data_IF_250150233474
#
_entry.id   IF_250150233474
#
_cell.length_a   1.000
_cell.length_b   1.000
_cell.length_c   1.000
_cell.angle_alpha   90.00
_cell.angle_beta   90.00
_cell.angle_gamma   90.00
#
_symmetry.space_group_name_H-M   'P 1'
#
loop_
_entity.id
_entity.type
_entity.pdbx_description
1 polymer ?
#
# COMPACT_ATOMS: atom_id res chain seq x y z
N UNK A 1 -11.43 -80.47 5.31
CA UNK A 1 -10.67 -79.39 5.71
C UNK A 1 -10.78 -77.99 6.46
N UNK A 2 -10.55 -78.01 7.78
CA UNK A 2 -11.62 -76.92 8.26
C UNK A 2 -10.87 -75.51 7.85
N UNK A 3 -11.09 -74.41 7.17
CA UNK A 3 -10.53 -73.21 6.67
C UNK A 3 -10.13 -72.46 7.85
N UNK A 4 -8.78 -71.95 7.53
CA UNK A 4 -8.07 -71.13 9.15
C UNK A 4 -8.64 -70.04 9.29
N UNK A 5 -9.60 -70.08 10.16
CA UNK A 5 -9.82 -68.86 10.54
C UNK A 5 -9.31 -67.86 11.17
N UNK A 6 -8.85 -66.69 10.35
CA UNK A 6 -7.78 -65.99 11.39
C UNK A 6 -8.77 -64.62 12.54
N UNK A 7 -8.26 -64.42 13.73
CA UNK A 7 -9.73 -63.78 14.55
C UNK A 7 -8.13 -63.24 15.21
N UNK A 8 -7.85 -61.94 14.63
CA UNK A 8 -7.04 -60.82 15.39
C UNK A 8 -7.30 -60.33 16.89
N UNK A 9 -6.69 -61.24 17.86
CA UNK A 9 -7.21 -61.15 19.69
C UNK A 9 -7.49 -59.83 20.02
N UNK A 10 -6.74 -58.34 19.35
CA UNK A 10 -6.27 -57.15 19.95
C UNK A 10 -7.71 -56.28 20.08
N UNK A 11 -8.89 -56.27 19.04
CA UNK A 11 -9.90 -55.75 18.39
C UNK A 11 -10.81 -56.21 18.73
N UNK A 12 -11.21 -57.22 19.56
CA UNK A 12 -12.37 -58.19 19.16
C UNK A 12 -13.47 -58.40 17.71
N UNK A 13 -13.11 -58.53 16.75
CA UNK A 13 -13.44 -58.36 15.55
C UNK A 13 -13.89 -59.85 15.40
N UNK A 14 -14.62 -59.87 14.29
CA UNK A 14 -15.71 -61.19 13.95
C UNK A 14 -14.90 -62.23 13.31
N UNK A 15 -14.90 -63.25 13.14
CA UNK A 15 -13.79 -64.23 12.91
C UNK A 15 -14.00 -64.58 11.74
N UNK A 16 -13.29 -64.08 10.34
CA UNK A 16 -13.72 -63.41 9.71
C UNK A 16 -12.43 -64.40 8.41
N UNK A 17 -12.91 -65.05 7.25
CA UNK A 17 -11.55 -65.69 6.58
C UNK A 17 -10.51 -64.67 6.10
N UNK A 18 -9.10 -65.18 6.00
CA UNK A 18 -8.29 -64.84 5.61
C UNK A 18 -8.35 -63.79 4.02
N UNK A 19 -8.98 -63.86 3.22
CA UNK A 19 -9.44 -63.62 2.06
C UNK A 19 -10.50 -62.30 2.01
N UNK A 20 -11.44 -62.17 3.45
CA UNK A 20 -11.97 -60.99 3.66
C UNK A 20 -11.22 -60.05 4.28
N UNK A 21 -10.66 -60.58 5.08
CA UNK A 21 -9.12 -59.55 5.85
C UNK A 21 -8.82 -58.78 4.97
N UNK A 22 -7.63 -59.51 3.94
CA UNK A 22 -6.87 -58.91 3.09
C UNK A 22 -7.93 -57.63 2.21
N UNK A 23 -9.03 -58.01 1.41
CA UNK A 23 -9.96 -57.19 1.39
C UNK A 23 -10.42 -55.81 1.50
N UNK A 24 -10.52 -56.30 3.51
CA UNK A 24 -10.46 -54.79 4.05
C UNK A 24 -9.56 -54.14 4.76
N UNK A 25 -8.19 -54.32 4.47
CA UNK A 25 -7.01 -54.12 4.06
C UNK A 25 -6.35 -53.33 3.06
N UNK A 26 -7.21 -53.67 1.88
CA UNK A 26 -6.27 -52.84 0.91
C UNK A 26 -7.19 -51.72 0.35
N UNK A 27 -8.67 -51.83 0.53
CA UNK A 27 -9.69 -51.03 0.75
C UNK A 27 -9.33 -49.75 2.15
N UNK A 28 -9.42 -50.33 3.09
CA UNK A 28 -9.20 -49.36 4.18
C UNK A 28 -7.38 -48.50 3.84
N UNK A 29 -6.61 -49.25 3.03
CA UNK A 29 -5.23 -48.86 2.56
C UNK A 29 -5.52 -47.77 1.76
N UNK A 30 -6.34 -48.40 0.81
CA UNK A 30 -6.29 -47.22 -1.03
C UNK A 30 -7.16 -46.02 -0.17
N UNK A 31 -8.05 -46.42 0.74
CA UNK A 31 -8.74 -44.89 1.53
C UNK A 31 -8.16 -43.95 2.15
N UNK A 32 -7.20 -44.49 2.60
CA UNK A 32 -6.14 -43.98 3.49
C UNK A 32 -4.95 -43.20 2.65
N UNK A 33 -4.43 -43.84 1.54
CA UNK A 33 -3.60 -43.23 0.40
C UNK A 33 -3.95 -42.19 -0.03
N UNK A 34 -5.42 -42.22 -0.33
CA UNK A 34 -6.05 -41.08 -1.66
C UNK A 34 -6.07 -40.10 -0.20
N UNK A 35 -6.56 -40.33 0.83
CA UNK A 35 -6.50 -39.01 2.14
C UNK A 35 -5.45 -38.54 2.21
N UNK A 36 -3.98 -39.39 2.42
CA UNK A 36 -3.38 -38.62 2.54
C UNK A 36 -2.45 -38.07 1.23
N UNK A 37 -3.08 -38.30 0.11
CA UNK A 37 -2.05 -37.42 -1.40
C UNK A 37 -2.89 -36.49 -1.48
N UNK A 38 -4.07 -36.41 -0.65
CA UNK A 38 -5.09 -34.81 -0.96
C UNK A 38 -4.20 -34.05 0.69
N UNK A 39 -4.42 -34.41 1.56
CA UNK A 39 -4.46 -33.98 2.92
C UNK A 39 -2.64 -33.22 2.73
N UNK A 40 -1.74 -34.10 2.49
CA UNK A 40 -0.33 -33.49 2.48
C UNK A 40 -0.24 -32.41 1.94
N UNK A 41 -0.70 -31.94 0.65
CA UNK A 41 -0.37 -30.88 -0.55
C UNK A 41 -1.39 -29.47 0.01
N UNK A 42 -2.22 -29.96 0.39
CA UNK A 42 -3.22 -29.13 0.99
C UNK A 42 -2.73 -28.32 2.41
N UNK A 43 -2.08 -29.09 3.00
CA UNK A 43 -1.62 -29.02 4.02
C UNK A 43 -0.33 -28.15 4.38
N UNK A 44 0.24 -28.63 3.18
CA UNK A 44 1.59 -27.55 2.32
C UNK A 44 1.60 -26.37 1.89
N UNK A 45 0.15 -26.23 1.31
CA UNK A 45 -0.27 -25.16 0.65
C UNK A 45 -0.89 -24.03 1.61
N UNK A 46 -1.47 -24.63 2.24
CA UNK A 46 -1.62 -23.29 3.95
C UNK A 46 -0.74 -22.99 4.64
N UNK A 47 0.32 -23.88 4.76
CA UNK A 47 1.39 -23.16 5.28
C UNK A 47 2.04 -22.40 4.35
N UNK A 48 2.21 -22.49 3.59
CA UNK A 48 2.83 -21.65 2.54
C UNK A 48 2.26 -20.32 2.12
N UNK A 49 0.95 -20.32 1.78
CA UNK A 49 -0.04 -19.19 1.81
C UNK A 49 0.56 -17.92 2.84
N UNK A 50 0.47 -19.05 4.08
CA UNK A 50 0.84 -18.19 5.93
C UNK A 50 1.86 -17.48 5.97
N UNK A 51 2.76 -18.32 5.01
CA UNK A 51 4.06 -17.65 5.62
C UNK A 51 4.38 -16.69 4.41
N UNK A 52 3.85 -16.16 3.56
CA UNK A 52 4.34 -15.53 2.27
C UNK A 52 2.92 -14.31 2.37
N UNK A 53 2.16 -14.40 3.06
CA UNK A 53 1.19 -13.15 3.95
C UNK A 53 1.85 -12.91 5.19
N UNK A 54 2.21 -12.99 5.68
CA UNK A 54 3.28 -12.89 6.92
C UNK A 54 4.53 -11.45 6.34
N UNK A 55 5.14 -12.07 5.13
CA UNK A 55 6.16 -12.12 5.11
C UNK A 55 5.80 -10.51 4.11
N UNK A 56 5.12 -10.39 3.72
CA UNK A 56 4.26 -9.44 3.04
C UNK A 56 4.22 -8.55 4.20
N UNK A 57 3.16 -8.87 4.68
CA UNK A 57 3.17 -8.40 6.01
C UNK A 57 4.08 -7.08 7.24
N UNK A 58 5.54 -8.06 7.19
CA UNK A 58 6.72 -7.58 7.44
C UNK A 58 7.32 -6.72 6.36
N UNK A 59 7.13 -6.84 5.15
CA UNK A 59 7.93 -6.07 4.30
C UNK A 59 7.09 -4.83 3.94
N UNK A 60 5.41 -4.77 4.16
CA UNK A 60 4.78 -3.20 4.35
C UNK A 60 4.88 -2.50 5.77
N UNK A 61 4.96 -3.35 6.66
CA UNK A 61 5.03 -2.54 7.90
C UNK A 61 7.05 -2.19 7.92
N UNK A 62 7.73 -2.59 7.34
CA UNK A 62 9.03 -1.92 6.98
C UNK A 62 9.03 -0.76 6.41
N UNK A 63 8.63 -0.69 5.18
CA UNK A 63 8.40 -0.10 4.70
C UNK A 63 7.72 1.06 4.88
N UNK A 64 6.72 1.18 5.64
CA UNK A 64 5.78 1.77 6.49
C UNK A 64 6.78 2.95 7.27
N UNK A 65 7.53 1.97 7.88
CA UNK A 65 8.29 2.45 9.22
C UNK A 65 9.42 3.76 8.33
N UNK A 66 10.14 3.27 7.06
CA UNK A 66 10.81 4.19 6.64
C UNK A 66 10.22 5.29 5.67
N UNK A 67 8.81 5.07 5.50
CA UNK A 67 7.79 6.49 4.86
C UNK A 67 7.33 6.95 5.93
N UNK A 68 7.30 6.70 6.96
CA UNK A 68 6.21 7.70 8.44
C UNK A 68 7.71 9.14 8.43
N UNK A 69 8.56 8.81 8.55
CA UNK A 69 9.50 10.68 8.99
C UNK A 69 8.83 11.41 7.75
N UNK A 70 9.15 10.17 6.05
CA UNK A 70 9.39 11.37 5.07
C UNK A 70 7.89 12.04 4.88
N UNK A 71 6.79 11.67 5.18
CA UNK A 71 5.46 11.64 5.37
C UNK A 71 5.08 12.71 6.82
N UNK A 72 5.84 12.77 7.48
CA UNK A 72 5.83 13.86 8.71
C UNK A 72 6.36 15.22 8.24
N UNK A 73 7.39 14.96 7.09
CA UNK A 73 8.54 16.27 7.16
C UNK A 73 7.50 16.87 6.25
N UNK A 74 6.99 16.08 5.04
CA UNK A 74 6.06 16.82 4.43
C UNK A 74 4.67 17.38 4.53
N UNK A 75 3.89 17.01 6.00
CA UNK A 75 2.94 17.87 6.77
C UNK A 75 3.86 18.66 7.35
N UNK A 76 4.72 18.62 7.92
CA UNK A 76 5.33 19.63 8.42
C UNK A 76 5.80 20.85 7.10
N UNK A 77 6.57 20.73 6.28
CA UNK A 77 6.82 21.84 4.85
C UNK A 77 5.16 22.18 4.88
N UNK A 78 4.73 21.76 4.56
CA UNK A 78 2.69 21.81 4.09
C UNK A 78 2.24 22.90 5.26
N UNK A 79 2.26 22.24 6.23
CA UNK A 79 1.85 23.24 7.44
C UNK A 79 2.53 24.65 7.45
N UNK A 80 3.95 24.52 7.34
CA UNK A 80 4.77 25.85 7.58
C UNK A 80 4.43 26.83 6.12
N UNK A 81 4.39 25.93 5.22
CA UNK A 81 3.99 26.61 3.67
C UNK A 81 2.22 27.59 4.02
N UNK A 82 1.23 26.70 4.65
CA UNK A 82 0.22 27.24 4.63
C UNK A 82 0.45 28.64 5.69
N UNK A 83 1.35 28.18 6.80
CA UNK A 83 1.37 29.79 7.76
C UNK A 83 2.20 30.81 6.87
N UNK A 84 2.97 30.60 5.91
CA UNK A 84 3.43 31.66 5.25
C UNK A 84 2.72 32.15 3.98
N UNK A 85 1.71 31.29 3.03
CA UNK A 85 0.83 31.58 2.20
C UNK A 85 -0.10 33.11 2.84
N UNK A 86 -0.53 32.48 4.53
CA UNK A 86 -1.59 33.58 5.14
C UNK A 86 -0.96 35.04 5.71
N UNK A 87 0.30 34.43 5.66
CA UNK A 87 1.39 36.32 5.90
C UNK A 87 1.72 36.50 4.90
N UNK A 88 2.18 36.02 3.77
CA UNK A 88 2.41 36.80 2.52
C UNK A 88 2.45 36.00 1.51
N UNK A 89 1.21 36.16 0.50
CA UNK A 89 1.37 35.20 -0.38
C UNK A 89 2.29 35.39 -1.45
N UNK A 90 2.38 36.79 -1.82
CA UNK A 90 3.86 37.07 -2.87
C UNK A 90 4.66 36.28 -2.31
N UNK A 91 5.33 36.91 -1.32
CA UNK A 91 6.58 36.11 -0.82
C UNK A 91 6.97 34.64 -0.67
N UNK A 92 5.87 34.01 -0.91
CA UNK A 92 5.90 32.58 -0.62
C UNK A 92 5.86 32.21 -1.98
N UNK A 93 5.36 32.97 -2.84
CA UNK A 93 5.04 32.51 -4.54
C UNK A 93 6.69 33.01 -5.33
N UNK A 94 7.19 33.71 -4.35
CA UNK A 94 8.04 34.50 -5.20
C UNK A 94 9.94 33.58 -4.29
N UNK A 95 9.62 32.26 -4.23
CA UNK A 95 10.51 31.56 -3.42
C UNK A 95 11.57 32.13 -1.85
N UNK A 96 10.93 32.90 -1.42
CA UNK A 96 11.35 33.45 -0.15
C UNK A 96 10.70 32.94 0.98
N UNK A 97 9.77 31.65 0.73
CA UNK A 97 9.26 31.01 1.49
C UNK A 97 10.12 29.41 2.00
N UNK A 98 9.20 28.41 2.52
CA UNK A 98 9.83 27.03 2.52
C UNK A 98 9.95 26.41 1.29
N UNK A 99 10.61 25.82 0.74
CA UNK A 99 10.71 25.11 -0.69
C UNK A 99 9.74 23.78 -0.36
N UNK A 100 8.49 24.04 -1.49
CA UNK A 100 8.02 23.02 -1.53
C UNK A 100 8.37 21.95 -2.36
N UNK A 101 9.22 21.03 -1.43
CA UNK A 101 9.57 20.08 -2.36
C UNK A 101 8.83 18.39 -2.35
N UNK A 102 8.76 17.71 -2.61
CA UNK A 102 8.54 15.97 -1.83
C UNK A 102 10.00 15.42 -1.94
N UNK A 103 9.44 15.15 -0.78
CA UNK A 103 10.80 14.18 0.06
C UNK A 103 11.23 13.30 -0.61
N UNK A 104 12.55 12.91 -0.93
CA UNK A 104 13.38 11.97 -1.93
C UNK A 104 12.59 10.38 -1.46
N UNK A 105 12.39 10.48 -0.52
CA UNK A 105 12.58 8.73 0.06
C UNK A 105 10.89 8.58 -0.29
N UNK A 106 9.90 9.57 -0.36
CA UNK A 106 8.93 9.23 -1.17
C UNK A 106 8.61 8.81 -2.55
N UNK A 107 9.59 9.68 -3.21
CA UNK A 107 10.10 9.72 -5.11
C UNK A 107 10.98 8.21 -5.68
N UNK A 108 11.66 7.85 -4.69
CA UNK A 108 12.62 6.68 -4.88
C UNK A 108 11.71 5.27 -4.67
N UNK A 109 10.64 5.49 -3.33
CA UNK A 109 9.85 4.22 -3.24
C UNK A 109 8.87 4.19 -3.71
N UNK A 110 8.58 4.87 -4.41
CA UNK A 110 7.00 5.22 -5.55
C UNK A 110 6.29 3.72 -6.23
N UNK A 111 7.72 2.84 -6.62
CA UNK A 111 7.44 1.63 -7.00
C UNK A 111 7.26 0.78 -6.20
N UNK A 112 7.97 0.86 -4.70
CA UNK A 112 7.71 0.27 -3.79
C UNK A 112 5.97 0.35 -3.45
N UNK A 113 5.46 1.14 -3.21
CA UNK A 113 3.86 1.44 -2.70
C UNK A 113 2.80 0.52 -2.32
N UNK A 114 3.06 -0.77 -3.80
CA UNK A 114 2.44 -1.57 -3.63
C UNK A 114 2.09 -2.49 -3.17
N UNK A 115 3.14 -2.91 -2.06
CA UNK A 115 3.60 -3.82 -1.41
C UNK A 115 2.73 -3.30 -0.37
N UNK A 116 2.45 -1.56 -0.08
CA UNK A 116 1.53 -1.41 1.35
C UNK A 116 0.24 -1.57 1.31
N UNK A 117 -0.18 -2.44 -0.24
CA UNK A 117 -2.20 -2.46 -0.54
C UNK A 117 -2.55 -1.51 -0.78
N UNK A 118 -3.71 -1.00 0.26
CA UNK A 118 -4.68 -0.16 0.35
C UNK A 118 -3.98 0.85 0.90
N UNK A 119 -3.13 1.03 1.93
CA UNK A 119 -2.69 2.10 2.96
C UNK A 119 -1.57 2.89 1.29
N UNK A 120 -1.33 2.28 0.25
CA UNK A 120 -0.72 2.63 -0.65
C UNK A 120 -1.54 4.33 -1.20
N UNK A 121 -2.71 4.04 -1.36
CA UNK A 121 -3.43 5.26 -1.97
C UNK A 121 -3.77 6.02 -1.29
N UNK A 122 -3.90 6.63 -0.17
CA UNK A 122 -3.73 8.18 0.66
C UNK A 122 -2.25 8.57 0.12
N UNK A 123 -1.42 7.53 0.40
CA UNK A 123 0.48 8.42 0.13
C UNK A 123 0.49 8.78 -1.86
N UNK A 124 -0.34 7.95 -2.57
CA UNK A 124 0.19 8.06 -3.65
C UNK A 124 -1.14 10.00 -3.79
N UNK A 125 -2.39 10.05 -3.04
CA UNK A 125 -3.00 11.06 -3.38
C UNK A 125 -2.49 12.20 -2.45
N UNK A 126 -1.02 12.23 -1.58
CA UNK A 126 -0.59 13.03 -1.16
C UNK A 126 0.33 13.82 -2.15
N UNK A 127 0.79 12.27 -2.55
CA UNK A 127 1.92 13.30 -3.72
C UNK A 127 1.16 13.96 -4.84
N UNK A 128 0.45 13.32 -5.53
CA UNK A 128 -0.43 13.90 -6.27
C UNK A 128 -0.99 15.45 -5.81
N UNK A 129 -1.50 15.66 -4.69
CA UNK A 129 -1.67 16.66 -4.41
C UNK A 129 -0.89 17.55 -4.01
N UNK A 130 0.39 17.26 -3.60
CA UNK A 130 1.53 17.96 -3.12
C UNK A 130 2.11 18.97 -4.88
N UNK A 131 2.07 17.96 -5.85
CA UNK A 131 2.32 18.35 -7.40
C UNK A 131 1.53 19.34 -8.00
N UNK A 132 -0.06 19.15 -7.94
CA UNK A 132 -0.98 20.01 -8.03
C UNK A 132 -0.85 21.35 -7.34
N UNK A 133 -0.25 21.46 -6.02
CA UNK A 133 0.26 22.42 -5.22
C UNK A 133 1.19 23.08 -5.90
N UNK A 134 2.03 22.78 -6.27
CA UNK A 134 3.33 23.49 -7.06
C UNK A 134 3.18 23.88 -7.81
N UNK A 135 2.04 23.39 -8.92
CA UNK A 135 2.05 23.68 -10.15
C UNK A 135 1.37 25.00 -10.33
N UNK A 136 0.09 25.14 -8.96
CA UNK A 136 -0.66 26.24 -8.87
C UNK A 136 0.14 27.23 -8.36
N UNK A 137 1.15 27.32 -7.71
CA UNK A 137 2.13 28.23 -6.99
C UNK A 137 3.00 28.44 -7.89
N UNK A 138 3.30 27.75 -9.30
CA UNK A 138 3.99 28.13 -10.53
C UNK A 138 3.58 29.18 -10.96
N UNK A 139 2.05 28.48 -11.48
CA UNK A 139 1.12 29.37 -11.77
C UNK A 139 0.20 30.85 -11.45
N UNK A 140 0.52 30.64 -10.24
CA UNK A 140 0.37 32.19 -9.64
C UNK A 140 1.68 33.13 -9.36
N UNK A 141 2.56 32.48 -9.44
CA UNK A 141 3.59 33.47 -9.74
C UNK A 141 3.56 34.30 -11.22
N UNK A 142 3.37 33.08 -12.19
CA UNK A 142 3.61 33.55 -13.33
C UNK A 142 2.09 34.83 -13.69
N UNK A 143 1.14 34.38 -13.02
CA UNK A 143 -0.05 35.32 -13.22
C UNK A 143 0.76 36.41 -12.81
N UNK A 144 1.13 36.54 -11.48
CA UNK A 144 1.35 37.94 -10.92
C UNK A 144 2.45 38.83 -11.62
N UNK A 145 3.51 37.69 -11.76
CA UNK A 145 4.71 37.98 -12.48
C UNK A 145 4.38 39.49 -14.01
N UNK A 146 3.59 38.82 -14.33
CA UNK A 146 2.96 39.64 -15.92
C UNK A 146 1.32 40.13 -15.97
N UNK A 147 0.96 40.41 -14.87
CA UNK A 147 0.03 40.77 -14.53
C UNK A 147 -1.22 40.17 -15.51
N UNK A 148 -0.97 38.77 -15.84
CA UNK A 148 -2.07 38.18 -16.09
C UNK A 148 -2.29 37.54 -18.43
N UNK A 149 -0.49 38.07 -18.19
CA UNK A 149 -0.88 37.70 -20.15
C UNK A 149 0.74 37.78 -20.25
N UNK A 150 0.89 37.28 -20.72
CA UNK A 150 2.30 36.95 -21.19
C UNK A 150 2.31 37.14 -23.04
N UNK A 151 3.34 38.75 -23.05
CA UNK A 151 3.26 38.76 -24.43
C UNK A 151 4.43 38.18 -24.93
N UNK A 152 4.73 37.47 -26.26
CA UNK A 152 5.70 36.95 -26.75
C UNK A 152 6.09 38.19 -27.63
N UNK A 153 7.40 37.66 -28.46
CA UNK A 153 7.97 38.47 -29.45
C UNK A 153 7.76 38.83 -30.72
N UNK A 154 6.63 38.54 -30.52
CA UNK A 154 5.72 39.18 -31.77
C UNK A 154 5.00 40.26 -31.64
N UNK A 155 4.69 40.45 -30.20
CA UNK A 155 3.69 41.13 -29.58
C UNK A 155 2.30 40.77 -29.02
N UNK A 156 1.99 39.41 -29.72
CA UNK A 156 0.94 38.68 -29.20
C UNK A 156 0.87 38.62 -27.82
N UNK A 157 -0.62 38.86 -27.36
CA UNK A 157 -0.62 38.89 -25.84
C UNK A 157 -1.10 37.41 -25.19
N UNK A 158 -0.96 36.64 -24.31
CA UNK A 158 -1.47 35.26 -24.05
C UNK A 158 -1.46 35.27 -22.80
N UNK A 159 -3.05 35.23 -22.77
CA UNK A 159 -3.72 34.96 -21.30
C UNK A 159 -2.93 34.00 -20.59
N UNK A 160 -2.28 34.16 -19.37
CA UNK A 160 -2.33 33.44 -17.88
C UNK A 160 -3.06 33.47 -16.93
N UNK A 161 -3.54 31.81 -16.94
CA UNK A 161 -4.83 32.06 -15.57
C UNK A 161 -4.35 32.33 -14.34
N UNK A 162 -5.39 32.29 -13.63
CA UNK A 162 -5.13 32.15 -12.10
C UNK A 162 -5.50 30.88 -12.23
N UNK A 163 -4.75 30.06 -10.65
CA UNK A 163 -5.07 28.69 -10.65
C UNK A 163 -6.25 28.72 -9.82
N UNK A 164 -7.15 27.40 -11.04
CA UNK A 164 -8.42 27.03 -10.18
C UNK A 164 -8.06 25.44 -10.05
N UNK A 165 -8.34 24.88 -8.75
CA UNK A 165 -8.77 25.44 -7.70
C UNK A 165 -7.42 26.82 -7.11
N UNK A 166 -8.19 27.37 -6.78
CA UNK A 166 -7.00 28.27 -5.88
C UNK A 166 -5.84 27.56 -5.48
N UNK A 167 -4.74 29.11 -5.16
CA UNK A 167 -3.31 27.96 -4.23
C UNK A 167 -3.85 27.55 -2.90
N UNK A 168 -4.78 28.52 -1.96
CA UNK A 168 -5.02 27.67 -0.68
C UNK A 168 -5.58 26.44 -1.10
N UNK A 169 -6.69 26.35 -1.70
CA UNK A 169 -7.66 25.09 -1.67
C UNK A 169 -6.62 23.89 -2.03
N UNK A 170 -5.57 24.19 -2.80
CA UNK A 170 -4.56 23.04 -3.17
C UNK A 170 -3.69 22.60 -1.86
N UNK A 171 -3.80 23.68 -1.00
CA UNK A 171 -2.83 23.91 0.21
C UNK A 171 -3.75 22.59 1.13
N UNK A 172 -4.96 22.96 1.48
CA UNK A 172 -5.45 22.43 2.03
C UNK A 172 -5.70 21.23 1.32
N UNK A 173 -6.27 21.03 0.53
CA UNK A 173 -6.27 19.37 -0.15
C UNK A 173 -4.73 18.68 0.67
N UNK A 174 -3.35 19.56 0.01
CA UNK A 174 -2.38 18.60 0.02
C UNK A 174 -1.94 17.98 1.58
N UNK A 175 -2.32 19.20 2.12
CA UNK A 175 -2.26 19.14 4.20
C UNK A 175 -3.51 17.77 4.70
N UNK A 176 -4.37 18.00 3.74
CA UNK A 176 -5.72 16.76 4.03
C UNK A 176 -4.87 15.63 3.39
N UNK A 177 -4.42 15.19 2.22
CA UNK A 177 -3.88 14.17 2.00
C UNK A 177 -2.73 13.49 2.65
N UNK A 178 -1.72 14.43 3.18
CA UNK A 178 -0.86 13.91 3.62
C UNK A 178 -1.17 14.02 5.04
N UNK A 179 -2.10 14.34 6.06
CA UNK A 179 -2.94 13.82 7.24
C UNK A 179 -3.35 12.44 6.83
N UNK A 180 -4.07 11.85 6.47
CA UNK A 180 -4.61 10.50 6.10
C UNK A 180 -3.63 9.74 5.89
N UNK A 181 -2.67 9.92 4.78
CA UNK A 181 -1.56 9.53 4.67
C UNK A 181 -1.01 8.49 5.88
N UNK A 182 -0.18 9.54 6.53
CA UNK A 182 -0.08 9.37 7.81
C UNK A 182 -0.32 8.17 8.97
N UNK A 183 -1.86 9.00 8.41
CA UNK A 183 -3.12 8.13 9.59
C UNK A 183 -3.06 6.81 9.25
N UNK A 184 -3.38 6.57 8.01
CA UNK A 184 -3.62 4.88 7.21
C UNK A 184 -1.96 4.05 7.00
N UNK A 185 -1.00 5.06 7.52
CA UNK A 185 0.45 4.35 7.19
C UNK A 185 0.60 3.42 8.54
N UNK A 186 0.03 4.21 10.05
CA UNK A 186 0.30 4.11 11.08
C UNK A 186 -0.88 2.62 11.52
N UNK A 187 -1.81 2.71 10.82
CA UNK A 187 -2.50 1.52 10.95
C UNK A 187 -2.19 0.36 10.23
N UNK A 188 -0.89 0.20 9.09
CA UNK A 188 -0.23 -0.58 9.07
C UNK A 188 0.82 -1.15 9.88
N UNK A 189 1.30 -0.31 10.66
CA UNK A 189 2.19 -0.81 11.68
C UNK A 189 1.76 -1.26 13.08
N UNK A 190 0.63 -0.63 13.14
CA UNK A 190 -0.30 -1.87 14.77
C UNK A 190 -0.46 -0.70 15.23
N UNK A 191 0.55 0.68 15.53
CA UNK A 191 0.32 2.06 16.04
C UNK A 191 -0.93 2.74 15.88
#
# INVERSE_FOLDING_TARGET
>A
MADPTYCPWILGAPCMKPEVWAAWWQAAGSVLAIFVAVWIPASIAKKERRRIERENAYRASSLAFVLEPALENLRGTLSQAAGQWQESPVRFVQGEGVALVLPDALTERLVDLHILGEAARPIHIAIVATNRLIDAVNTQDAHWRYGGEYVDEHGKAYPIPEPVPSVEEHLDAARDAAARAISKLREVHGV
#
